data_IF_290330066040
#
_entry.id   IF_290330066040
#
_cell.length_a   1.000
_cell.length_b   1.000
_cell.length_c   1.000
_cell.angle_alpha   90.00
_cell.angle_beta   90.00
_cell.angle_gamma   90.00
#
_symmetry.space_group_name_H-M   'P 1'
#
loop_
_entity.id
_entity.type
_entity.pdbx_description
1 polymer ?
#
# COMPACT_ATOMS: atom_id res chain seq x y z
N UNK A 1 24.56 18.05 11.70
CA UNK A 1 24.30 16.60 11.74
C UNK A 1 25.52 15.73 11.11
N UNK A 2 26.06 14.89 11.94
CA UNK A 2 27.23 13.98 11.49
C UNK A 2 26.98 12.78 11.52
N UNK A 3 26.74 11.80 10.04
CA UNK A 3 26.87 10.99 10.20
C UNK A 3 27.75 9.94 9.80
N UNK A 4 28.53 8.89 11.02
CA UNK A 4 29.42 7.78 10.59
C UNK A 4 28.35 6.79 9.83
N UNK A 5 29.35 6.25 8.94
CA UNK A 5 29.03 4.77 8.99
C UNK A 5 29.84 3.61 9.05
N UNK A 6 29.94 2.62 9.89
CA UNK A 6 31.01 1.54 10.40
C UNK A 6 30.06 0.32 9.84
N UNK A 7 30.94 -0.58 9.44
CA UNK A 7 30.23 -2.04 9.10
C UNK A 7 28.83 -2.72 9.33
N UNK A 8 28.80 -1.81 11.19
CA UNK A 8 28.12 -2.55 11.42
C UNK A 8 27.17 -1.47 12.66
N UNK A 9 27.61 -0.62 12.15
CA UNK A 9 26.92 0.76 13.28
C UNK A 9 26.46 1.92 12.05
N UNK A 10 25.52 3.04 12.51
CA UNK A 10 25.45 4.29 12.06
C UNK A 10 25.54 4.58 12.83
N UNK A 11 26.30 5.98 13.43
CA UNK A 11 26.06 6.76 14.30
C UNK A 11 25.97 8.31 13.94
N UNK A 12 24.71 8.87 14.14
CA UNK A 12 23.95 10.27 13.95
C UNK A 12 24.45 11.07 15.03
N UNK A 13 25.28 12.00 14.89
CA UNK A 13 25.53 12.91 15.85
C UNK A 13 25.18 14.13 15.89
N UNK A 14 24.51 14.83 16.77
CA UNK A 14 23.69 15.64 16.60
C UNK A 14 23.86 17.09 17.44
N UNK A 15 24.17 18.26 17.18
CA UNK A 15 24.72 19.22 18.45
C UNK A 15 23.63 20.44 18.78
N UNK A 16 23.35 20.00 19.69
CA UNK A 16 21.78 20.94 20.26
C UNK A 16 22.09 22.47 20.12
N UNK A 17 21.22 22.95 20.54
CA UNK A 17 21.07 24.33 19.96
C UNK A 17 21.10 25.29 19.31
N UNK A 18 20.86 24.54 18.10
CA UNK A 18 20.91 24.96 17.04
C UNK A 18 19.80 26.23 17.02
N UNK A 19 19.81 27.37 15.91
CA UNK A 19 18.94 28.02 15.07
C UNK A 19 18.72 27.53 14.06
N UNK A 20 17.13 27.54 13.86
CA UNK A 20 16.88 26.70 12.64
C UNK A 20 16.07 28.85 12.20
N UNK A 21 16.31 28.49 10.96
CA UNK A 21 15.59 29.92 9.92
C UNK A 21 14.00 28.88 9.53
N UNK A 22 13.37 29.48 9.38
CA UNK A 22 11.83 29.81 8.98
C UNK A 22 12.53 29.70 7.48
N UNK A 23 11.17 28.03 6.77
CA UNK A 23 11.76 28.64 5.46
C UNK A 23 10.31 28.05 5.03
N UNK A 24 10.02 28.21 3.71
CA UNK A 24 8.47 27.54 3.16
C UNK A 24 8.70 26.11 2.38
N UNK A 25 8.02 25.19 2.83
CA UNK A 25 8.44 23.47 2.15
C UNK A 25 6.99 23.57 1.25
N UNK A 26 6.66 22.76 0.61
CA UNK A 26 5.70 21.85 -0.12
C UNK A 26 6.08 20.42 -0.28
N UNK A 27 5.15 19.87 1.11
CA UNK A 27 5.05 18.62 1.22
C UNK A 27 4.81 18.19 0.35
N UNK A 28 5.58 17.08 -0.82
CA UNK A 28 5.18 16.09 -1.05
C UNK A 28 3.97 15.41 -0.63
N UNK A 29 3.79 14.73 -2.41
CA UNK A 29 2.19 13.28 -2.48
C UNK A 29 2.66 12.23 -0.85
N UNK A 30 2.36 11.68 -0.48
CA UNK A 30 3.16 10.66 0.34
C UNK A 30 2.34 9.33 -0.37
N UNK A 31 3.57 8.50 -0.80
CA UNK A 31 3.86 7.30 -1.15
C UNK A 31 2.34 6.14 -0.66
N UNK A 32 2.57 5.77 0.40
CA UNK A 32 1.60 5.22 1.41
C UNK A 32 0.11 5.65 0.70
N UNK A 33 -0.08 6.48 0.65
CA UNK A 33 -1.45 7.34 0.69
C UNK A 33 -1.87 7.29 -0.82
N UNK A 34 -0.45 7.15 -1.93
CA UNK A 34 -0.86 7.30 -3.30
C UNK A 34 -0.99 5.69 -3.75
N UNK A 35 -0.63 4.60 -3.01
CA UNK A 35 -1.04 3.19 -2.98
C UNK A 35 -2.00 3.21 -3.15
N UNK A 36 -3.26 2.80 -2.64
CA UNK A 36 -4.62 2.78 -2.71
C UNK A 36 -5.16 3.12 -4.02
N UNK A 37 -4.98 4.29 -4.40
CA UNK A 37 -5.28 4.65 -5.79
C UNK A 37 -4.35 4.17 -6.84
N UNK A 38 -3.07 3.51 -6.61
CA UNK A 38 -2.22 2.96 -7.43
C UNK A 38 -3.19 1.37 -7.42
N UNK A 39 -3.34 1.03 -6.68
CA UNK A 39 -3.68 -0.47 -7.09
C UNK A 39 -5.49 -0.55 -7.48
N UNK A 40 -5.89 0.07 -7.00
CA UNK A 40 -7.24 0.55 -7.62
C UNK A 40 -7.36 0.88 -9.32
N UNK A 41 -6.78 1.34 -9.52
CA UNK A 41 -6.35 1.89 -11.01
C UNK A 41 -5.79 0.25 -11.93
N UNK A 42 -4.99 -0.41 -11.37
CA UNK A 42 -4.72 -1.57 -11.87
C UNK A 42 -5.79 -2.38 -11.87
N UNK A 43 -6.52 -2.51 -10.73
CA UNK A 43 -7.52 -3.75 -10.64
C UNK A 43 -9.25 -3.28 -11.48
N UNK A 44 -9.10 -1.90 -11.85
CA UNK A 44 -10.18 -1.39 -12.36
C UNK A 44 -10.31 -1.54 -13.81
N UNK A 45 -10.79 -2.13 -14.12
CA UNK A 45 -11.07 -2.37 -16.14
C UNK A 45 -10.86 -0.63 -16.74
N UNK A 46 -9.85 -0.66 -17.67
CA UNK A 46 -10.00 0.40 -18.57
C UNK A 46 -9.57 1.56 -17.68
N UNK A 47 -8.82 1.73 -16.86
CA UNK A 47 -8.44 3.21 -15.97
C UNK A 47 -7.38 3.27 -16.44
N UNK A 48 -6.55 4.49 -16.03
CA UNK A 48 -5.64 5.30 -16.45
C UNK A 48 -6.19 6.06 -14.94
N UNK A 49 -4.63 6.38 -14.60
CA UNK A 49 -4.19 7.60 -13.12
C UNK A 49 -2.93 8.27 -13.51
N UNK A 50 -2.84 9.56 -13.09
CA UNK A 50 -1.69 10.20 -13.01
C UNK A 50 -1.66 10.72 -11.51
N UNK A 51 -0.89 10.56 -10.20
CA UNK A 51 -0.56 10.83 -9.24
C UNK A 51 0.46 12.09 -9.05
N UNK A 52 0.04 13.15 -9.35
CA UNK A 52 1.19 14.03 -8.79
C UNK A 52 2.10 14.22 -8.05
N UNK A 53 3.74 14.41 -8.33
CA UNK A 53 4.17 15.37 -7.05
C UNK A 53 4.55 14.50 -5.89
N UNK A 54 4.55 12.96 -5.94
CA UNK A 54 5.08 11.94 -4.87
C UNK A 54 6.21 12.09 -5.01
N UNK A 55 6.72 11.44 -3.53
CA UNK A 55 7.74 11.28 -2.85
C UNK A 55 8.27 9.81 -3.52
N UNK A 56 8.71 9.76 -4.02
CA UNK A 56 10.12 8.26 -4.62
C UNK A 56 11.00 8.08 -3.95
N UNK A 57 11.02 8.84 -2.85
CA UNK A 57 12.64 7.75 -1.79
C UNK A 57 12.82 6.77 -1.89
N UNK A 58 13.93 5.97 -2.47
CA UNK A 58 14.33 4.73 -2.77
C UNK A 58 13.80 3.91 -1.33
N UNK A 59 13.92 4.14 -0.28
CA UNK A 59 13.48 3.49 1.12
C UNK A 59 12.14 3.58 1.15
N UNK A 60 11.26 3.91 0.25
CA UNK A 60 9.60 3.95 0.65
C UNK A 60 9.03 3.27 -0.66
N UNK A 61 10.17 2.96 -2.23
CA UNK A 61 9.27 2.65 -3.34
C UNK A 61 9.25 1.04 -3.24
N UNK A 62 9.18 0.38 -2.54
CA UNK A 62 9.09 -0.69 -2.27
C UNK A 62 8.05 -1.27 -2.98
N UNK A 63 6.80 -0.64 -2.42
CA UNK A 63 5.25 -1.32 -3.05
C UNK A 63 5.71 -1.22 -4.86
N UNK A 64 6.20 0.09 -5.48
CA UNK A 64 6.53 0.19 -6.95
C UNK A 64 7.39 -1.13 -7.23
N UNK A 65 7.98 -1.19 -6.59
CA UNK A 65 9.54 -2.36 -7.10
C UNK A 65 7.95 -3.52 -7.18
N UNK A 66 7.70 -4.36 -5.93
CA UNK A 66 7.09 -5.08 -5.93
C UNK A 66 5.50 -5.13 -6.54
N UNK A 67 4.84 -3.93 -7.37
CA UNK A 67 3.73 -3.92 -8.00
C UNK A 67 4.22 -4.21 -9.97
N UNK A 68 6.09 -4.07 -9.68
CA UNK A 68 5.96 -3.79 -11.47
C UNK A 68 6.49 -5.66 -11.61
N UNK A 69 7.00 -5.87 -10.46
CA UNK A 69 7.81 -7.29 -10.86
C UNK A 69 6.49 -8.10 -10.94
N UNK A 70 5.18 -7.63 -10.50
CA UNK A 70 3.75 -8.38 -10.88
C UNK A 70 3.16 -8.09 -12.04
N UNK A 71 3.70 -7.40 -12.68
CA UNK A 71 3.68 -7.08 -14.10
C UNK A 71 2.31 -6.03 -14.09
N UNK A 72 2.62 -4.96 -12.94
CA UNK A 72 1.71 -3.56 -13.19
C UNK A 72 1.86 -2.49 -14.41
N UNK A 73 3.52 -2.56 -14.64
CA UNK A 73 3.68 -1.26 -15.06
C UNK A 73 3.88 -0.13 -14.77
N UNK A 74 3.77 0.11 -13.60
CA UNK A 74 3.94 1.85 -13.06
C UNK A 74 5.17 2.44 -14.18
N UNK A 75 5.29 3.72 -14.09
CA UNK A 75 6.15 4.67 -14.67
C UNK A 75 6.13 5.89 -13.53
N UNK A 76 7.36 6.44 -13.65
CA UNK A 76 7.24 7.77 -12.89
C UNK A 76 8.05 8.75 -14.19
N UNK A 77 7.24 9.41 -14.05
CA UNK A 77 7.07 10.89 -15.25
C UNK A 77 8.29 12.05 -14.33
N UNK A 78 8.35 13.03 -14.99
CA UNK A 78 8.31 14.23 -14.38
C UNK A 78 9.39 14.22 -13.34
N UNK A 79 10.21 13.53 -13.23
CA UNK A 79 11.07 13.26 -11.91
C UNK A 79 11.87 14.56 -11.83
N UNK A 80 12.24 15.11 -10.73
CA UNK A 80 12.95 16.16 -10.36
C UNK A 80 13.40 15.80 -8.84
N UNK A 81 14.08 17.11 -8.31
CA UNK A 81 14.48 17.09 -7.12
C UNK A 81 13.96 17.92 -6.44
N UNK A 82 13.44 18.08 -5.41
CA UNK A 82 13.02 19.10 -3.89
C UNK A 82 13.01 19.31 -2.99
N UNK A 83 13.98 20.24 -2.86
CA UNK A 83 14.75 20.52 -1.62
C UNK A 83 15.41 19.24 -0.50
N UNK A 84 15.90 18.47 -1.61
CA UNK A 84 16.98 17.35 -1.03
C UNK A 84 16.29 16.09 -1.54
N UNK A 85 15.16 15.89 -1.39
CA UNK A 85 13.90 14.98 -2.12
C UNK A 85 13.66 14.54 -3.26
N UNK A 86 13.57 13.36 -3.41
CA UNK A 86 12.91 12.68 -5.04
C UNK A 86 11.86 12.79 -4.99
N UNK A 87 10.97 13.59 -6.41
CA UNK A 87 9.57 13.42 -6.09
C UNK A 87 9.57 13.14 -8.07
N UNK A 88 8.41 12.49 -7.88
CA UNK A 88 7.47 12.38 -9.29
C UNK A 88 6.52 12.53 -9.52
N UNK A 89 5.88 12.32 -11.04
CA UNK A 89 4.38 11.86 -11.32
C UNK A 89 4.44 10.53 -11.28
N UNK A 90 3.47 9.72 -10.84
CA UNK A 90 3.50 8.37 -11.05
C UNK A 90 2.03 8.22 -11.74
N UNK A 91 2.74 7.63 -13.48
CA UNK A 91 1.70 7.13 -14.25
C UNK A 91 1.49 5.29 -13.63
N UNK A 92 -0.38 5.18 -13.95
CA UNK A 92 -0.99 3.89 -13.96
C UNK A 92 -1.25 3.60 -14.83
N UNK A 93 -1.79 2.33 -15.45
CA UNK A 93 -2.80 1.82 -16.34
C UNK A 93 -3.48 0.19 -15.27
N UNK A 94 -4.77 0.00 -15.61
CA UNK A 94 -5.13 -0.87 -15.39
C UNK A 94 -4.54 -1.95 -16.49
N UNK A 95 -4.31 -3.56 -15.01
CA UNK A 95 -3.43 -4.60 -15.94
C UNK A 95 -4.79 -5.92 -15.69
N UNK A 96 -5.07 -6.46 -16.99
CA UNK A 96 -5.60 -7.93 -16.71
C UNK A 96 -4.56 -9.43 -16.32
N UNK A 97 -3.69 -9.09 -16.72
CA UNK A 97 -2.28 -10.24 -16.28
C UNK A 97 -1.37 -10.06 -15.19
N UNK A 98 -1.75 -9.67 -13.79
CA UNK A 98 -0.80 -9.69 -13.02
C UNK A 98 -1.00 -11.39 -12.62
N UNK A 99 0.80 -11.15 -12.23
CA UNK A 99 1.49 -12.35 -12.27
C UNK A 99 2.03 -12.89 -10.02
N UNK A 100 1.91 -14.09 -9.77
CA UNK A 100 2.57 -13.92 -8.78
C UNK A 100 4.11 -13.87 -8.54
N UNK A 101 4.47 -13.78 -7.62
CA UNK A 101 5.29 -13.42 -7.36
C UNK A 101 6.25 -13.60 -6.15
N UNK A 102 7.60 -14.79 -6.00
CA UNK A 102 8.72 -14.57 -4.96
C UNK A 102 8.92 -13.55 -4.27
N UNK A 103 8.49 -12.50 -3.38
CA UNK A 103 8.45 -11.11 -2.94
C UNK A 103 9.97 -11.36 -2.18
N UNK A 104 11.23 -10.88 -2.80
CA UNK A 104 12.64 -10.62 -2.52
C UNK A 104 12.28 -9.61 -0.64
N UNK A 105 12.98 -10.25 0.10
CA UNK A 105 12.84 -9.92 1.83
C UNK A 105 13.36 -8.49 1.33
N UNK A 106 13.89 -8.16 1.29
CA UNK A 106 15.37 -6.93 0.73
C UNK A 106 13.64 -5.70 0.60
N UNK A 107 12.86 -6.03 -0.12
CA UNK A 107 12.38 -5.05 -0.05
C UNK A 107 10.95 -5.01 1.00
N UNK A 108 10.92 -5.68 2.28
CA UNK A 108 9.54 -5.52 2.89
C UNK A 108 10.28 -3.91 3.85
N UNK A 109 11.42 -3.41 4.18
CA UNK A 109 11.22 -2.56 4.87
C UNK A 109 10.97 -1.93 4.39
N UNK A 110 10.61 -1.31 2.67
CA UNK A 110 10.64 -0.57 1.98
C UNK A 110 9.03 -0.54 1.70
N UNK A 111 8.51 -1.59 2.16
CA UNK A 111 7.15 -1.92 1.67
C UNK A 111 6.13 -2.33 2.67
N UNK A 112 6.67 -2.06 3.80
CA UNK A 112 6.30 -2.85 5.31
C UNK A 112 4.89 -2.05 5.31
N UNK A 113 4.25 -0.85 5.28
CA UNK A 113 3.21 -0.17 5.50
C UNK A 113 1.96 -0.57 4.18
N UNK A 114 2.75 -1.29 3.07
CA UNK A 114 1.78 -1.12 1.65
C UNK A 114 1.62 -2.82 1.53
N UNK A 115 2.19 -3.93 2.31
CA UNK A 115 2.18 -5.18 1.95
C UNK A 115 0.24 -5.55 2.43
N UNK A 116 -0.11 -4.73 3.05
CA UNK A 116 -1.71 -4.79 2.90
C UNK A 116 -2.40 -4.98 1.71
N UNK A 117 -2.21 -3.93 0.83
CA UNK A 117 -3.02 -3.96 -0.38
C UNK A 117 -2.11 -4.17 -1.37
N UNK A 118 -0.91 -4.66 -1.62
CA UNK A 118 -0.37 -5.24 -2.26
C UNK A 118 -0.99 -7.41 -2.32
N UNK A 119 -1.36 -7.73 -1.24
CA UNK A 119 -1.66 -8.87 -0.98
C UNK A 119 -3.20 -8.71 -1.54
N UNK A 120 -4.09 -7.82 -1.80
CA UNK A 120 -5.02 -7.35 -2.35
C UNK A 120 -4.96 -7.89 -3.81
N UNK A 121 -3.58 -7.33 -4.84
CA UNK A 121 -2.91 -7.42 -5.93
C UNK A 121 -2.81 -8.92 -6.19
N UNK A 122 -1.41 -9.55 -4.90
CA UNK A 122 -1.84 -11.18 -5.19
C UNK A 122 -2.96 -11.94 -5.24
N UNK A 123 -4.08 -11.94 -4.32
CA UNK A 123 -5.08 -12.33 -4.81
C UNK A 123 -5.94 -12.33 -5.73
N UNK A 124 -5.83 -11.24 -6.82
CA UNK A 124 -6.33 -11.50 -8.24
C UNK A 124 -4.94 -11.77 -9.03
N UNK A 125 -3.91 -11.96 -8.88
CA UNK A 125 -2.91 -12.62 -9.72
C UNK A 125 -3.08 -13.99 -10.06
N UNK A 126 -2.49 -14.09 -10.58
CA UNK A 126 -2.24 -15.72 -11.39
C UNK A 126 -1.13 -16.45 -10.75
N UNK A 127 -1.57 -17.60 -9.91
CA UNK A 127 -0.30 -17.79 -9.40
C UNK A 127 -0.52 -17.92 -7.62
N UNK A 128 0.85 -18.53 -7.13
CA UNK A 128 0.87 -18.21 -5.62
C UNK A 128 2.22 -17.38 -5.51
N UNK A 129 1.86 -16.33 -5.15
CA UNK A 129 2.68 -15.24 -4.52
C UNK A 129 2.99 -15.94 -2.73
N UNK A 130 4.57 -15.35 -2.65
CA UNK A 130 5.41 -15.80 -1.87
C UNK A 130 5.75 -14.60 -1.04
N UNK A 131 5.80 -14.34 0.64
CA UNK A 131 6.20 -13.56 1.26
C UNK A 131 6.61 -13.97 2.79
N UNK A 132 7.66 -13.52 2.75
CA UNK A 132 8.24 -13.82 4.01
C UNK A 132 9.13 -12.88 4.65
N UNK A 133 8.86 -13.64 6.17
CA UNK A 133 9.68 -12.56 7.43
C UNK A 133 8.88 -11.39 7.19
N UNK A 134 7.41 -10.85 7.55
CA UNK A 134 6.63 -10.23 7.71
C UNK A 134 6.20 -10.20 9.10
N UNK A 135 6.96 -10.61 10.05
CA UNK A 135 7.42 -10.40 11.34
C UNK A 135 6.43 -8.73 11.91
N UNK A 136 7.20 -7.85 11.18
CA UNK A 136 7.55 -6.46 11.52
C UNK A 136 5.62 -5.79 11.73
N UNK A 137 4.72 -6.50 10.79
CA UNK A 137 3.57 -6.23 10.35
C UNK A 137 2.73 -6.32 11.20
N UNK A 138 2.68 -7.33 12.33
CA UNK A 138 2.14 -7.70 13.69
C UNK A 138 2.64 -6.37 14.59
N UNK A 139 3.88 -5.47 14.29
CA UNK A 139 4.17 -4.30 15.66
C UNK A 139 3.69 -3.15 15.08
N UNK A 140 2.87 -3.23 14.19
CA UNK A 140 2.07 -1.55 14.01
C UNK A 140 1.11 -1.39 14.76
N UNK A 141 0.28 -0.64 14.35
CA UNK A 141 -1.00 -0.10 15.31
C UNK A 141 -1.87 -1.34 15.33
N UNK A 142 -1.64 -2.40 15.12
CA UNK A 142 -2.54 -3.44 14.97
C UNK A 142 -1.76 -4.57 14.34
N UNK A 143 -2.12 -6.08 14.87
CA UNK A 143 -1.65 -7.06 14.14
C UNK A 143 -2.20 -7.36 13.13
N UNK A 144 -1.48 -6.10 11.80
CA UNK A 144 -1.92 -6.27 10.67
C UNK A 144 -1.71 -7.87 9.68
N UNK A 145 -0.67 -8.30 10.46
CA UNK A 145 -0.61 -10.09 9.17
C UNK A 145 -1.86 -10.24 9.66
N UNK A 146 -1.69 -10.62 10.89
CA UNK A 146 -3.21 -11.91 11.19
C UNK A 146 -4.64 -11.28 10.58
N UNK A 147 -4.67 -9.90 11.05
CA UNK A 147 -6.22 -8.94 10.46
C UNK A 147 -5.96 -9.37 8.60
N UNK A 148 -5.22 -9.10 7.84
CA UNK A 148 -5.12 -9.14 6.40
C UNK A 148 -5.19 -10.79 6.37
N UNK A 149 -4.71 -11.46 6.95
CA UNK A 149 -4.94 -13.20 6.46
C UNK A 149 -6.57 -13.37 6.42
N UNK A 150 -6.92 -12.74 8.23
CA UNK A 150 -8.41 -12.82 8.35
C UNK A 150 -9.64 -12.10 6.80
N UNK A 151 -8.73 -11.12 6.28
CA UNK A 151 -9.60 -10.72 5.13
C UNK A 151 -9.56 -11.16 4.33
N UNK A 152 -7.95 -11.94 4.06
CA UNK A 152 -8.21 -12.91 2.74
C UNK A 152 -9.38 -13.89 2.45
N UNK A 153 -9.31 -14.83 3.68
CA UNK A 153 -9.81 -15.32 4.11
C UNK A 153 -11.36 -15.35 4.20
N UNK A 154 -12.27 -13.77 4.38
CA UNK A 154 -13.51 -13.48 4.28
C UNK A 154 -13.70 -13.06 2.74
N UNK A 155 -12.65 -12.96 1.82
CA UNK A 155 -12.85 -13.08 0.81
C UNK A 155 -12.83 -14.07 -0.30
N UNK A 156 -12.58 -15.40 0.24
CA UNK A 156 -12.60 -16.67 -0.27
C UNK A 156 -11.00 -17.15 -0.47
N UNK A 157 -9.97 -16.35 -0.72
CA UNK A 157 -8.73 -16.30 -0.87
C UNK A 157 -7.93 -17.24 -0.06
N UNK A 158 -7.66 -18.55 -0.25
CA UNK A 158 -6.48 -19.79 0.33
C UNK A 158 -5.64 -19.00 0.53
N UNK A 159 -5.04 -18.82 2.07
CA UNK A 159 -3.70 -18.64 2.17
C UNK A 159 -3.24 -19.51 3.24
N UNK A 160 -1.83 -19.73 3.18
CA UNK A 160 -1.19 -20.21 3.99
C UNK A 160 0.28 -19.38 4.62
N UNK A 161 -0.17 -19.82 6.12
CA UNK A 161 0.52 -18.71 6.76
C UNK A 161 1.58 -20.04 7.82
N UNK A 162 2.53 -19.74 7.93
CA UNK A 162 3.47 -20.15 8.88
C UNK A 162 4.33 -19.47 9.38
N UNK A 163 4.26 -18.93 10.69
CA UNK A 163 4.88 -17.71 11.70
C UNK A 163 4.52 -16.11 10.69
N UNK A 164 5.88 -15.59 10.51
CA UNK A 164 5.44 -14.67 9.59
C UNK A 164 5.90 -14.46 8.40
N UNK A 165 5.82 -16.06 7.54
CA UNK A 165 5.61 -16.27 5.96
C UNK A 165 4.17 -16.43 5.94
N UNK A 166 3.70 -15.81 4.84
CA UNK A 166 2.50 -15.93 4.03
C UNK A 166 2.93 -16.61 2.86
N UNK A 167 1.96 -17.63 2.34
CA UNK A 167 1.44 -17.96 0.33
C UNK A 167 -0.36 -17.46 0.53
N UNK A 168 0.42 -16.77 -0.81
CA UNK A 168 -1.60 -15.98 -1.22
C UNK A 168 -1.56 -17.05 -2.63
N UNK A 169 -2.85 -17.60 -2.56
CA UNK A 169 -3.11 -18.81 -3.51
C UNK A 169 -3.94 -17.32 -4.70
N UNK A 170 -3.52 -16.95 -5.58
CA UNK A 170 -3.90 -15.83 -6.30
C UNK A 170 -5.57 -16.27 -7.22
N UNK A 171 -6.30 -15.81 -7.80
CA UNK A 171 -7.29 -15.89 -8.99
C UNK A 171 -8.09 -14.64 -9.41
N UNK A 172 -7.34 -14.71 -11.02
CA UNK A 172 -7.64 -13.52 -11.81
C UNK A 172 -9.18 -13.44 -11.90
N UNK A 173 -9.66 -14.66 -11.33
CA UNK A 173 -11.45 -14.29 -11.55
C UNK A 173 -12.20 -14.03 -10.57
N UNK A 174 -11.31 -13.70 -9.33
CA UNK A 174 -12.22 -13.48 -7.71
C UNK A 174 -13.09 -12.05 -8.47
N UNK A 175 -14.18 -12.38 -8.20
CA UNK A 175 -15.50 -11.70 -8.37
C UNK A 175 -16.76 -11.87 -7.40
N UNK A 176 -17.22 -10.71 -6.62
CA UNK A 176 -17.39 -11.16 -4.82
C UNK A 176 -18.90 -10.93 -5.47
N UNK A 177 -19.77 -11.50 -4.97
CA UNK A 177 -21.54 -11.54 -5.16
C UNK A 177 -22.00 -11.62 -3.31
N UNK A 178 -22.91 -10.81 -3.14
CA UNK A 178 -23.36 -10.50 -1.68
C UNK A 178 -23.25 -9.82 -0.81
N UNK A 179 -22.92 -9.76 0.49
CA UNK A 179 -23.16 -8.80 1.33
C UNK A 179 -21.89 -9.09 2.80
N UNK A 180 -20.54 -8.22 2.62
CA UNK A 180 -19.42 -8.58 3.15
C UNK A 180 -19.28 -7.01 4.50
N UNK A 181 -19.32 -7.99 5.56
CA UNK A 181 -19.38 -7.15 6.76
C UNK A 181 -17.98 -6.44 7.07
N UNK A 182 -17.38 -5.49 7.44
CA UNK A 182 -15.53 -5.30 8.04
C UNK A 182 -16.14 -4.86 9.52
N UNK A 183 -15.74 -5.54 10.51
CA UNK A 183 -15.77 -5.11 11.78
C UNK A 183 -14.59 -5.74 12.45
N UNK A 184 -14.17 -4.64 13.62
CA UNK A 184 -13.05 -5.06 14.84
C UNK A 184 -11.61 -5.54 14.22
N UNK A 185 -11.59 -4.22 13.57
CA UNK A 185 -10.30 -4.20 12.51
C UNK A 185 -8.96 -3.33 13.36
N UNK A 186 -9.29 -2.78 14.74
CA UNK A 186 -8.30 -1.79 15.95
C UNK A 186 -8.56 -0.88 15.52
N UNK A 187 -9.47 -0.09 14.80
CA UNK A 187 -9.64 1.09 13.99
C UNK A 187 -8.25 1.09 13.16
N UNK A 188 -7.67 0.12 13.22
CA UNK A 188 -6.83 0.42 11.67
C UNK A 188 -6.80 0.67 10.39
N UNK A 189 -6.40 2.52 10.18
CA UNK A 189 -7.10 3.06 8.83
C UNK A 189 -6.50 1.84 7.42
N UNK A 190 -5.55 1.54 7.74
CA UNK A 190 -5.05 1.01 6.47
C UNK A 190 -6.11 -0.46 5.78
N UNK A 191 -6.87 -1.02 7.26
CA UNK A 191 -7.35 -2.28 6.59
C UNK A 191 -8.81 -1.34 6.16
N UNK A 192 -9.13 -0.55 6.85
CA UNK A 192 -10.08 0.35 6.69
C UNK A 192 -9.97 0.96 4.91
N UNK A 193 -8.64 1.62 4.50
CA UNK A 193 -8.01 1.46 3.03
C UNK A 193 -8.39 0.72 2.34
N UNK A 194 -8.31 -1.09 2.72
CA UNK A 194 -7.80 -2.19 1.83
C UNK A 194 -9.40 -2.21 2.10
N UNK A 195 -10.17 -2.28 2.56
CA UNK A 195 -11.59 -2.81 2.09
C UNK A 195 -12.49 -2.16 1.39
N UNK A 196 -11.99 -0.64 1.43
CA UNK A 196 -12.46 0.40 0.36
C UNK A 196 -12.01 -0.01 -0.64
N UNK A 197 -10.63 -0.31 -1.12
CA UNK A 197 -10.21 -0.65 -2.61
C UNK A 197 -11.11 -2.06 -2.83
N UNK A 198 -10.85 -2.96 -1.67
CA UNK A 198 -11.37 -4.20 -2.87
C UNK A 198 -13.00 -4.34 -2.89
N UNK A 199 -13.78 -3.42 -2.16
CA UNK A 199 -15.07 -3.05 -2.58
C UNK A 199 -15.55 -2.82 -3.98
N UNK A 200 -14.13 -1.48 -4.44
CA UNK A 200 -14.38 -1.20 -5.40
C UNK A 200 -13.99 -1.71 -6.47
N UNK A 201 -13.35 -2.94 -6.20
CA UNK A 201 -12.53 -3.55 -7.39
C UNK A 201 -12.82 -5.26 -7.50
N UNK A 202 -13.50 -5.99 -6.12
CA UNK A 202 -14.05 -7.07 -6.45
C UNK A 202 -15.50 -7.23 -6.39
N UNK A 203 -16.08 -6.13 -6.26
CA UNK A 203 -17.72 -6.16 -6.48
C UNK A 203 -18.60 -6.69 -5.17
N UNK A 204 -19.52 -6.92 -5.08
CA UNK A 204 -20.70 -7.40 -3.55
C UNK A 204 -20.93 -6.17 -3.03
N UNK A 205 -22.01 -5.79 -2.64
CA UNK A 205 -22.05 -5.12 -1.17
C UNK A 205 -21.14 -4.81 0.82
N UNK A 206 -20.88 -4.11 0.70
CA UNK A 206 -19.96 -4.14 2.02
C UNK A 206 -19.80 -2.74 3.02
N UNK A 207 -20.12 -3.32 4.04
CA UNK A 207 -20.34 -2.56 5.68
C UNK A 207 -18.90 -2.38 5.81
N UNK A 208 -18.69 -1.06 5.96
CA UNK A 208 -17.13 -1.12 6.45
C UNK A 208 -17.77 -0.19 7.54
N UNK A 209 -16.94 -0.61 8.88
CA UNK A 209 -16.91 0.48 9.85
C UNK A 209 -15.73 1.10 10.52
N UNK A 210 -15.83 1.72 11.61
CA UNK A 210 -14.78 2.47 11.94
C UNK A 210 -14.09 3.85 11.06
N UNK A 211 -15.29 4.15 9.95
CA UNK A 211 -14.69 5.37 9.32
C UNK A 211 -14.13 6.25 9.94
N UNK A 212 -13.75 6.81 11.51
CA UNK A 212 -13.24 7.65 12.10
C UNK A 212 -11.43 7.39 11.96
N UNK A 213 -11.31 6.05 11.79
CA UNK A 213 -10.06 5.64 11.74
C UNK A 213 -9.05 5.86 10.37
N UNK A 214 -9.77 6.86 9.51
CA UNK A 214 -9.00 7.62 8.39
C UNK A 214 -8.63 9.37 8.91
N UNK A 215 -8.71 9.78 9.72
CA UNK A 215 -8.66 10.88 10.26
C UNK A 215 -7.57 11.34 10.76
N UNK A 216 -6.90 10.20 11.40
CA UNK A 216 -5.46 10.24 11.68
C UNK A 216 -4.56 10.13 10.54
N UNK A 217 -4.72 10.04 9.47
CA UNK A 217 -3.87 9.35 8.04
C UNK A 217 -4.50 10.22 6.93
N UNK A 218 -5.27 9.81 6.12
CA UNK A 218 -5.83 10.37 5.36
C UNK A 218 -7.27 10.95 5.78
N UNK A 219 -7.98 11.97 6.25
CA UNK A 219 -9.06 11.87 6.31
C UNK A 219 -10.08 12.56 4.76
N UNK A 220 -9.52 13.03 3.62
CA UNK A 220 -9.80 13.07 2.35
C UNK A 220 -10.11 11.82 1.61
N UNK A 221 -10.07 10.63 2.22
CA UNK A 221 -9.87 9.57 1.57
C UNK A 221 -10.98 8.93 0.66
N UNK A 222 -12.05 8.88 1.26
CA UNK A 222 -13.62 8.61 0.83
C UNK A 222 -14.37 9.84 -0.39
N UNK A 223 -13.88 11.09 0.24
CA UNK A 223 -13.69 12.06 -0.49
C UNK A 223 -13.33 12.02 -1.71
N UNK A 224 -11.93 11.82 -2.05
CA UNK A 224 -11.16 11.42 -2.89
C UNK A 224 -11.88 10.44 -4.16
N UNK A 225 -12.10 9.27 -3.20
CA UNK A 225 -13.06 8.26 -3.65
C UNK A 225 -14.19 8.23 -4.61
N UNK A 226 -14.78 9.15 -3.98
CA UNK A 226 -16.22 10.05 -4.68
C UNK A 226 -15.73 10.92 -5.66
N UNK A 227 -14.85 11.71 -5.68
CA UNK A 227 -14.49 12.44 -7.08
C UNK A 227 -14.32 11.64 -8.28
N UNK A 228 -13.45 10.56 -7.71
CA UNK A 228 -13.43 9.49 -8.60
C UNK A 228 -14.16 8.67 -9.36
N UNK A 229 -15.90 8.74 -9.04
CA UNK A 229 -17.04 7.80 -8.92
C UNK A 229 -17.05 6.70 -8.36
N UNK A 230 -16.88 6.54 -7.11
CA UNK A 230 -17.02 5.29 -6.04
C UNK A 230 -18.35 6.24 -5.72
N UNK A 231 -18.99 4.92 -5.50
CA UNK A 231 -20.61 5.30 -4.83
C UNK A 231 -19.99 4.93 -3.39
N UNK A 232 -20.54 6.00 -2.27
CA UNK A 232 -20.38 5.27 -1.22
C UNK A 232 -21.26 6.04 0.22
N UNK A 233 -22.08 5.42 0.64
CA UNK A 233 -23.41 5.78 1.31
C UNK A 233 -22.75 5.90 2.83
#
# INVERSE_FOLDING_TARGET
>A
IKIRKNINRQIISLKGLNQFQSFEYYVPGDISSASFFIVLTILTENSKMIIKNVNINESRIGIIKILNMMGAGIQFKNKKFYNGEKIADIYVKSKKNLKSINCPSSLNSSAIDEFLIIFLVAAKSKGISKFKNLGEMNKKESKRLDLVVKFLKLIGIKVERIKDDIKIHGNPKLNLSGNYEIKKFLKDHRIFFLSCIAALTLGGEWKINDKDSINTSFPNFLKTLKMLGAKIN
#
